data_IF_369518192012
#
_entry.id   IF_369518192012
#
_cell.length_a   1.000
_cell.length_b   1.000
_cell.length_c   1.000
_cell.angle_alpha   90.00
_cell.angle_beta   90.00
_cell.angle_gamma   90.00
#
_symmetry.space_group_name_H-M   'P 1'
#
loop_
_entity.id
_entity.type
_entity.pdbx_description
1 polymer ?
#
# COMPACT_ATOMS: atom_id res chain seq x y z
N UNK A 1 -4.47 12.95 -7.04
CA UNK A 1 -4.09 13.80 -5.92
C UNK A 1 -2.48 13.53 -6.17
N UNK A 2 -1.95 15.08 -5.58
CA UNK A 2 -0.25 15.07 -5.22
C UNK A 2 -0.42 15.36 -3.78
N UNK A 3 0.65 15.05 -3.69
CA UNK A 3 1.05 14.31 -1.56
C UNK A 3 2.57 15.13 -1.62
N UNK A 4 3.14 16.11 -1.08
CA UNK A 4 4.06 16.08 -0.93
C UNK A 4 4.70 16.49 1.03
N UNK A 5 5.53 16.00 1.50
CA UNK A 5 6.00 15.81 2.95
C UNK A 5 4.88 15.97 3.85
N UNK A 6 3.92 14.97 3.60
CA UNK A 6 2.72 14.59 4.30
C UNK A 6 3.01 13.88 5.91
N UNK A 7 1.92 13.89 6.48
CA UNK A 7 2.03 12.29 7.14
C UNK A 7 0.60 12.25 7.84
N UNK A 8 0.24 10.75 7.12
CA UNK A 8 -0.99 10.37 6.98
C UNK A 8 -0.70 8.97 8.43
N UNK A 9 -1.29 9.69 9.47
CA UNK A 9 -1.56 8.19 10.85
C UNK A 9 -2.89 8.67 11.04
N UNK A 10 -3.34 7.41 11.73
CA UNK A 10 -4.52 6.97 12.64
C UNK A 10 -5.47 7.14 11.61
N UNK A 11 -5.64 6.55 10.26
CA UNK A 11 -6.59 6.71 9.56
C UNK A 11 -7.21 5.43 9.62
N UNK A 12 -8.65 5.43 10.00
CA UNK A 12 -9.48 3.88 9.81
C UNK A 12 -10.66 3.88 8.76
N UNK A 13 -10.49 3.16 7.49
CA UNK A 13 -11.44 2.80 7.00
C UNK A 13 -11.97 1.46 7.16
N UNK A 14 -13.35 1.36 7.36
CA UNK A 14 -13.86 -0.26 7.04
C UNK A 14 -13.85 -1.09 5.99
N UNK A 15 -13.20 -0.43 4.87
CA UNK A 15 -12.73 -1.62 3.72
C UNK A 15 -11.91 -1.01 2.56
N UNK A 16 -11.78 0.39 2.39
CA UNK A 16 -10.52 0.73 1.85
C UNK A 16 -9.73 1.78 1.88
N UNK A 17 -8.32 1.03 2.09
CA UNK A 17 -7.35 2.78 1.88
C UNK A 17 -7.33 3.49 3.24
N UNK A 18 -6.89 3.07 4.55
CA UNK A 18 -7.13 3.82 5.72
C UNK A 18 -6.51 4.93 5.47
N UNK A 19 -5.55 5.46 4.62
CA UNK A 19 -5.02 7.13 4.15
C UNK A 19 -5.73 7.59 2.79
N UNK A 20 -5.73 6.73 1.75
CA UNK A 20 -5.81 6.71 0.35
C UNK A 20 -6.35 5.68 -0.38
N UNK A 21 -7.53 6.30 -0.79
CA UNK A 21 -8.11 5.44 -2.28
C UNK A 21 -7.70 6.08 -3.62
N UNK A 22 -7.04 5.62 -4.47
CA UNK A 22 -7.32 5.67 -6.08
C UNK A 22 -8.08 4.75 -6.44
N UNK A 23 -8.67 5.40 -7.00
CA UNK A 23 -10.21 4.70 -7.80
C UNK A 23 -10.95 5.28 -8.49
N UNK A 24 -11.22 4.17 -9.95
CA UNK A 24 -12.35 4.88 -10.95
C UNK A 24 -10.91 5.52 -11.68
N UNK A 25 -10.01 4.87 -12.71
CA UNK A 25 -9.13 5.98 -13.61
C UNK A 25 -8.41 7.14 -12.91
N UNK A 26 -8.09 6.69 -11.29
CA UNK A 26 -7.52 7.88 -11.11
C UNK A 26 -6.23 7.73 -10.56
N UNK A 27 -5.15 8.79 -10.82
CA UNK A 27 -3.57 8.61 -10.29
C UNK A 27 -3.58 9.69 -9.15
N UNK A 28 -2.35 8.93 -8.40
CA UNK A 28 -2.16 9.41 -7.12
C UNK A 28 -0.25 9.75 -7.42
N UNK A 29 0.19 10.43 -6.77
CA UNK A 29 1.70 11.08 -6.99
C UNK A 29 2.03 11.81 -5.40
N UNK A 30 2.69 10.53 -4.88
CA UNK A 30 3.31 10.64 -3.16
C UNK A 30 4.83 10.59 -3.31
N UNK A 31 5.27 12.20 -2.87
CA UNK A 31 7.00 12.32 -2.14
C UNK A 31 6.67 12.46 -0.88
N UNK A 32 7.98 11.42 -0.22
CA UNK A 32 8.85 12.16 0.96
C UNK A 32 7.12 12.35 2.21
N UNK A 33 6.35 11.34 1.97
CA UNK A 33 5.56 10.76 2.82
C UNK A 33 5.82 9.97 3.88
N UNK A 34 4.78 10.09 5.13
CA UNK A 34 4.56 9.23 5.77
C UNK A 34 3.61 8.49 5.93
N UNK A 35 3.19 7.12 6.14
CA UNK A 35 1.97 6.48 6.52
C UNK A 35 2.00 5.62 7.69
N UNK A 36 1.53 6.19 8.40
CA UNK A 36 1.58 5.00 9.71
C UNK A 36 0.88 4.79 10.46
N UNK A 37 0.60 3.76 10.45
CA UNK A 37 -0.69 3.04 12.27
C UNK A 37 -2.26 3.58 11.03
N UNK A 38 -2.01 3.19 9.86
CA UNK A 38 -3.25 3.04 9.34
C UNK A 38 -4.34 1.56 9.41
N UNK A 39 -5.46 2.06 9.06
CA UNK A 39 -6.35 0.56 9.62
C UNK A 39 -7.02 0.10 7.90
N UNK A 40 -6.85 -0.53 7.53
CA UNK A 40 -8.46 -1.00 6.57
C UNK A 40 -8.47 -2.40 6.08
N UNK A 41 -9.59 -2.75 5.57
CA UNK A 41 -9.97 -4.65 5.50
C UNK A 41 -8.95 -4.52 4.30
N UNK A 42 -8.68 -4.03 2.94
CA UNK A 42 -7.90 -3.98 1.94
C UNK A 42 -7.00 -2.39 1.88
N UNK A 43 -6.00 -2.72 1.48
CA UNK A 43 -4.58 -1.97 1.72
C UNK A 43 -4.44 -1.00 3.33
N UNK A 44 -4.00 -1.34 3.93
CA UNK A 44 -4.20 -1.06 5.36
C UNK A 44 -4.06 0.69 5.49
N UNK A 45 -2.80 0.89 4.58
CA UNK A 45 -2.99 2.42 4.36
C UNK A 45 -3.26 2.72 2.85
N UNK A 46 -3.13 2.58 1.72
CA UNK A 46 -3.12 2.66 0.43
C UNK A 46 -4.21 1.53 -0.27
N UNK A 47 -5.81 2.20 -0.71
CA UNK A 47 -6.00 1.05 -1.78
C UNK A 47 -5.86 1.71 -3.34
N UNK A 48 -5.29 0.99 -4.40
CA UNK A 48 -4.93 1.35 -5.31
C UNK A 48 -5.53 0.69 -6.71
N UNK A 49 -7.07 0.87 -7.30
CA UNK A 49 -7.91 -0.08 -8.15
C UNK A 49 -8.13 0.71 -9.31
N UNK A 50 -9.39 -0.21 -9.88
CA UNK A 50 -9.87 0.40 -11.05
C UNK A 50 -9.00 1.13 -12.43
N UNK A 51 -8.51 0.21 -13.06
CA UNK A 51 -7.77 1.15 -13.96
C UNK A 51 -6.75 2.22 -13.29
N UNK A 52 -6.30 2.45 -11.57
CA UNK A 52 -5.60 3.52 -11.28
C UNK A 52 -4.18 3.39 -10.74
N UNK A 53 -3.51 3.98 -11.37
CA UNK A 53 -2.20 4.29 -10.64
C UNK A 53 -1.84 5.20 -9.12
N UNK A 54 -0.63 4.49 -8.97
CA UNK A 54 0.30 5.27 -7.89
C UNK A 54 1.51 5.09 -7.91
N UNK A 55 2.21 6.52 -7.90
CA UNK A 55 3.42 6.88 -7.88
C UNK A 55 4.17 7.08 -6.31
N UNK A 56 4.91 6.45 -6.21
CA UNK A 56 5.43 7.20 -4.36
C UNK A 56 6.78 6.72 -4.43
N UNK A 57 7.48 7.78 -4.25
CA UNK A 57 9.24 8.41 -4.05
C UNK A 57 9.73 8.97 -2.45
N UNK A 58 10.47 8.18 -2.15
CA UNK A 58 10.61 8.35 -0.49
C UNK A 58 9.98 8.53 0.63
N UNK A 59 9.01 7.82 0.46
CA UNK A 59 7.86 7.57 1.73
C UNK A 59 8.37 6.20 2.34
N UNK A 60 7.59 6.79 3.84
CA UNK A 60 7.49 6.12 4.67
C UNK A 60 5.93 4.69 4.76
N UNK A 61 6.21 3.27 4.36
CA UNK A 61 5.08 2.81 5.33
C UNK A 61 5.17 2.23 6.39
N UNK A 62 4.45 2.22 7.57
CA UNK A 62 5.03 1.51 9.09
C UNK A 62 3.68 1.32 9.84
N UNK A 63 3.49 -0.07 10.49
CA UNK A 63 2.79 -0.28 11.39
C UNK A 63 1.12 -0.08 10.45
N UNK A 64 1.28 -0.03 9.13
CA UNK A 64 -0.07 -0.35 8.71
C UNK A 64 -0.83 -1.82 8.73
N UNK A 65 -2.29 -1.82 8.98
CA UNK A 65 -2.87 -3.22 9.06
C UNK A 65 -3.95 -3.42 7.88
N UNK A 66 -3.69 -4.34 7.25
CA UNK A 66 -5.10 -4.59 6.67
C UNK A 66 -5.62 -6.27 7.64
N UNK A 67 -7.15 -5.84 7.74
CA UNK A 67 -7.45 -6.89 8.05
C UNK A 67 -8.16 -8.25 7.49
N UNK A 68 -7.69 -8.18 6.02
CA UNK A 68 -7.35 -8.82 5.04
C UNK A 68 -6.52 -9.04 4.32
N UNK A 69 -6.01 -7.98 3.10
CA UNK A 69 -5.12 -8.25 2.67
C UNK A 69 -4.39 -6.89 2.05
N UNK A 70 -3.25 -7.38 2.06
CA UNK A 70 -2.16 -5.77 1.65
C UNK A 70 -1.88 -5.17 2.96
N UNK A 71 -1.38 -5.02 3.50
CA UNK A 71 -1.08 -4.48 4.90
C UNK A 71 -0.63 -2.76 5.08
N UNK A 72 -0.05 -2.45 3.75
CA UNK A 72 0.32 -1.95 3.49
C UNK A 72 -0.16 -0.82 2.39
N UNK A 73 -0.39 -1.94 1.44
CA UNK A 73 -0.78 -1.17 -0.28
C UNK A 73 -1.60 -2.63 -0.75
N UNK A 74 -2.60 -2.27 -1.45
CA UNK A 74 -3.46 -3.21 -1.85
C UNK A 74 -3.63 -2.50 -3.83
N UNK A 75 -3.53 -3.41 -4.48
CA UNK A 75 -3.12 -3.10 -5.76
C UNK A 75 -4.16 -3.64 -6.55
N UNK A 76 -5.16 -3.75 -7.22
CA UNK A 76 -6.74 -4.70 -8.30
C UNK A 76 -6.97 -3.99 -9.11
N UNK A 77 -7.10 -5.02 -10.25
CA UNK A 77 -8.12 -4.86 -11.35
C UNK A 77 -7.20 -3.19 -12.54
N UNK A 78 -6.87 -3.97 -12.96
CA UNK A 78 -5.60 -3.95 -14.10
C UNK A 78 -4.91 -2.26 -13.18
N UNK A 79 -4.57 -1.94 -12.23
CA UNK A 79 -3.81 -1.19 -11.49
C UNK A 79 -2.71 -1.22 -11.25
N UNK A 80 -1.77 0.07 -11.14
CA UNK A 80 -0.27 0.56 -10.98
C UNK A 80 0.14 0.81 -9.82
N UNK A 81 1.44 -0.10 -9.04
CA UNK A 81 1.89 1.03 -8.16
C UNK A 81 3.37 1.03 -8.78
N UNK A 82 3.95 1.86 -8.78
CA UNK A 82 5.30 2.23 -9.06
C UNK A 82 5.75 2.63 -7.85
N UNK A 83 7.22 2.96 -6.59
CA UNK A 83 7.81 2.46 -5.48
C UNK A 83 9.00 2.91 -5.84
N UNK A 84 9.92 4.21 -5.24
CA UNK A 84 11.14 4.17 -5.41
C UNK A 84 11.89 4.87 -3.90
N UNK A 85 13.43 4.40 -3.96
CA UNK A 85 13.25 5.11 -2.06
C UNK A 85 12.64 4.92 -1.29
N UNK A 86 11.62 4.15 -0.71
CA UNK A 86 10.28 4.05 -0.13
C UNK A 86 11.24 2.89 0.64
N UNK A 87 10.47 2.56 2.02
CA UNK A 87 10.53 1.87 3.08
C UNK A 87 9.02 1.28 3.55
N UNK A 88 8.89 0.13 3.58
CA UNK A 88 7.82 -0.63 3.86
C UNK A 88 8.09 -1.50 5.25
N UNK A 89 8.00 -1.06 6.48
CA UNK A 89 8.22 -1.64 7.49
C UNK A 89 6.52 -2.09 8.82
N UNK A 90 6.98 -3.56 9.22
CA UNK A 90 6.42 -3.79 9.89
C UNK A 90 4.13 -3.76 9.60
N UNK A 91 3.96 -3.77 8.73
CA UNK A 91 3.11 -3.68 8.52
C UNK A 91 2.25 -5.08 7.77
N UNK A 92 1.05 -5.48 8.31
CA UNK A 92 0.73 -6.63 8.69
C UNK A 92 -1.01 -6.54 7.37
N UNK A 93 -0.85 -7.89 7.43
CA UNK A 93 -2.33 -8.45 6.64
C UNK A 93 -2.46 -9.45 7.21
N UNK A 94 -3.74 -10.12 7.47
CA UNK A 94 -4.55 -11.44 7.94
C UNK A 94 -3.99 -12.23 7.25
N UNK A 95 -4.36 -12.11 5.80
CA UNK A 95 -4.54 -12.87 4.86
C UNK A 95 -3.43 -12.88 3.71
N UNK A 96 -2.91 -12.34 3.46
CA UNK A 96 -2.05 -11.98 2.10
C UNK A 96 -0.87 -10.90 2.29
N UNK A 97 0.05 -10.99 1.88
CA UNK A 97 0.66 -9.30 1.74
C UNK A 97 0.81 -8.56 2.33
N UNK A 98 1.97 -9.37 3.24
CA UNK A 98 2.26 -7.49 4.89
C UNK A 98 1.95 -6.59 4.35
N UNK A 99 2.89 -5.97 3.37
CA UNK A 99 3.39 -4.71 2.74
C UNK A 99 2.20 -4.43 1.71
N UNK A 100 2.34 -5.72 0.63
CA UNK A 100 1.83 -5.72 -0.55
C UNK A 100 1.00 -6.65 -0.76
N UNK A 101 -0.54 -6.53 -1.90
CA UNK A 101 -0.84 -7.65 -2.59
C UNK A 101 -1.18 -6.78 -3.68
N UNK A 102 -1.20 -8.01 -5.04
CA UNK A 102 -1.38 -7.61 -6.44
C UNK A 102 -2.17 -8.33 -6.87
N UNK A 103 -2.98 -7.94 -7.30
CA UNK A 103 -4.37 -9.03 -8.01
C UNK A 103 -4.87 -8.54 -9.27
N UNK A 104 -5.56 -9.61 -9.74
CA UNK A 104 -6.80 -8.95 -10.90
C UNK A 104 -5.40 -8.33 -12.20
N UNK A 105 -4.67 -8.72 -12.75
CA UNK A 105 -4.07 -8.31 -13.92
C UNK A 105 -3.24 -6.35 -13.52
N UNK A 106 -2.95 -6.46 -12.25
CA UNK A 106 -2.44 -5.09 -11.30
C UNK A 106 -0.78 -5.98 -11.50
N UNK A 107 0.17 -4.27 -11.47
CA UNK A 107 1.42 -4.73 -11.31
C UNK A 107 1.99 -3.65 -10.16
N UNK A 108 3.56 -4.07 -9.57
CA UNK A 108 3.56 -3.52 -8.71
C UNK A 108 5.22 -3.29 -8.70
N UNK A 109 5.82 -2.24 -9.57
CA UNK A 109 7.24 -1.78 -9.20
C UNK A 109 7.59 -1.32 -8.26
N UNK A 110 8.60 -1.94 -7.82
CA UNK A 110 9.08 -1.53 -6.46
C UNK A 110 10.57 -1.54 -6.97
N UNK A 111 11.29 -0.26 -6.97
CA UNK A 111 12.58 0.50 -7.28
C UNK A 111 13.52 -0.06 -6.07
N UNK A 112 14.52 1.18 -5.83
CA UNK A 112 15.15 1.26 -4.33
C UNK A 112 14.81 1.35 -3.60
N UNK A 113 13.99 0.34 -3.00
CA UNK A 113 12.84 0.50 -1.35
C UNK A 113 13.32 -1.04 -1.00
N UNK A 114 12.88 -0.77 0.07
CA UNK A 114 13.19 -1.94 1.98
C UNK A 114 11.69 -2.23 1.44
N UNK A 115 11.50 -3.94 1.27
CA UNK A 115 10.01 -4.55 1.76
C UNK A 115 10.46 -5.70 3.25
N UNK A 116 12.18 -5.81 3.81
CA UNK A 116 12.29 -6.91 4.98
C UNK A 116 12.06 -6.82 5.89
N UNK A 117 11.92 -5.39 6.49
CA UNK A 117 11.24 -5.10 7.56
C UNK A 117 10.21 -5.63 8.49
N UNK A 118 10.11 -6.96 8.84
CA UNK A 118 9.12 -7.04 9.69
C UNK A 118 7.52 -7.04 9.13
N UNK A 119 7.33 -6.86 8.28
CA UNK A 119 6.14 -7.28 7.45
C UNK A 119 6.05 -9.13 7.46
N UNK A 120 4.17 -9.04 7.86
CA UNK A 120 3.88 -10.11 8.24
C UNK A 120 2.21 -10.56 7.38
N UNK A 121 2.00 -11.62 7.09
CA UNK A 121 0.97 -12.02 6.40
C UNK A 121 0.97 -13.67 6.49
N UNK A 122 -0.75 -14.27 6.09
CA UNK A 122 -0.33 -15.67 6.34
C UNK A 122 0.16 -16.23 4.93
N UNK A 123 -0.09 -15.46 4.28
CA UNK A 123 1.09 -15.72 2.61
C UNK A 123 1.59 -14.66 2.46
N UNK A 124 2.68 -14.44 1.92
CA UNK A 124 3.18 -13.92 1.24
C UNK A 124 3.95 -12.45 2.48
N UNK A 125 4.93 -13.10 3.52
CA UNK A 125 5.30 -11.78 4.67
C UNK A 125 5.15 -10.37 4.48
N UNK A 126 5.73 -10.26 3.08
CA UNK A 126 6.12 -8.43 2.49
C UNK A 126 5.10 -8.44 1.14
N UNK A 127 5.27 -9.48 0.55
CA UNK A 127 4.71 -9.25 -0.89
C UNK A 127 3.96 -10.93 -1.36
N UNK A 128 2.78 -10.08 -1.64
CA UNK A 128 1.85 -11.80 -2.56
C UNK A 128 1.58 -11.20 -3.99
N UNK A 129 1.50 -12.18 -4.52
CA UNK A 129 1.05 -11.88 -6.52
C UNK A 129 0.51 -13.09 -6.39
N UNK A 130 -0.85 -12.98 -7.03
CA UNK A 130 -2.02 -13.71 -7.36
C UNK A 130 -2.25 -13.48 -9.00
#
# INVERSE_FOLDING_TARGET
MWSNASNYEYNNASHSGGAIMSFDESNATVTSSTFANNIAAYGGSVYVGVSSSMWSNSCIYENNTATDTGGAIYVFSSSSVSSNACIYQYNTATDSGGAFYVYDKSNATVGSSVLALHNAATYGGAVHVW
#
